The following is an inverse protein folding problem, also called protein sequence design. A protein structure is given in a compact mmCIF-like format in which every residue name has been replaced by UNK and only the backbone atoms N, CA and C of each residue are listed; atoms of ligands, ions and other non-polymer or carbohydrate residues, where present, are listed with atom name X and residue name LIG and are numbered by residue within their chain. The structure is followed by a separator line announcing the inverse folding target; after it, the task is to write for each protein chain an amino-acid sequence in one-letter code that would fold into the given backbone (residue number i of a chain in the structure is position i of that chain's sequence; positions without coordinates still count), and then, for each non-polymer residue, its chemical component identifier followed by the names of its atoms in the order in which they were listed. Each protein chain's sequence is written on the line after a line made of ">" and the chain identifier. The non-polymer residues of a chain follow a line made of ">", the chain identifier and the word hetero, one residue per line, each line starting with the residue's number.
data_IF_337109584343
#
_entry.id   IF_337109584343
#
_cell.length_a   1.000
_cell.length_b   1.000
_cell.length_c   1.000
_cell.angle_alpha   90.00
_cell.angle_beta   90.00
_cell.angle_gamma   90.00
#
_symmetry.space_group_name_H-M   'P 1'
#
loop_
_entity.id
_entity.type
_entity.pdbx_description
1 polymer ?
2 non-polymer ?
3 non-polymer ?
4 water ?
#
# COMPACT_ATOMS: atom_id res chain seq x y z
N UNK A 1 19.04 13.31 -7.09
CA UNK A 1 19.93 12.34 -7.70
C UNK A 1 19.30 10.96 -7.77
N UNK A 2 18.24 10.73 -7.00
CA UNK A 2 17.65 9.39 -6.92
C UNK A 2 16.97 9.05 -8.25
N UNK A 3 17.36 7.90 -8.81
CA UNK A 3 16.93 7.53 -10.14
C UNK A 3 15.48 7.09 -10.15
N UNK A 4 14.84 7.28 -11.31
CA UNK A 4 13.41 7.08 -11.39
C UNK A 4 13.10 5.60 -11.28
N UNK A 5 11.87 5.32 -10.89
CA UNK A 5 11.46 3.94 -10.68
C UNK A 5 10.51 3.80 -9.51
N UNK A 6 9.88 2.63 -9.42
CA UNK A 6 8.88 2.35 -8.41
C UNK A 6 9.18 1.00 -7.76
N UNK A 7 9.28 0.99 -6.44
CA UNK A 7 9.33 -0.24 -5.65
C UNK A 7 8.11 -0.27 -4.74
N UNK A 8 7.38 -1.38 -4.78
CA UNK A 8 6.30 -1.65 -3.85
C UNK A 8 6.81 -2.61 -2.78
N UNK A 9 6.64 -2.25 -1.51
CA UNK A 9 6.94 -3.11 -0.38
C UNK A 9 5.60 -3.41 0.27
N UNK A 10 5.18 -4.64 0.18
CA UNK A 10 3.84 -4.99 0.52
C UNK A 10 3.61 -6.30 1.23
N UNK A 11 2.35 -6.48 1.61
CA UNK A 11 1.87 -7.61 2.37
C UNK A 11 1.21 -8.71 1.51
N UNK A 12 0.56 -9.65 2.15
CA UNK A 12 -0.09 -10.73 1.46
C UNK A 12 -1.19 -10.30 0.52
N UNK A 13 -1.84 -9.19 0.81
CA UNK A 13 -2.86 -8.68 -0.07
C UNK A 13 -2.24 -8.21 -1.39
N UNK A 14 -1.18 -7.43 -1.28
CA UNK A 14 -0.39 -7.06 -2.41
C UNK A 14 0.18 -8.29 -3.14
N UNK A 15 0.64 -9.27 -2.37
CA UNK A 15 1.21 -10.47 -2.98
C UNK A 15 0.15 -11.20 -3.79
N UNK A 16 -1.09 -11.19 -3.31
CA UNK A 16 -2.19 -11.82 -4.04
C UNK A 16 -2.43 -11.12 -5.38
N UNK A 17 -2.17 -9.81 -5.45
CA UNK A 17 -2.32 -9.04 -6.69
C UNK A 17 -1.03 -8.94 -7.49
N UNK A 18 -0.06 -9.83 -7.23
CA UNK A 18 1.27 -9.71 -7.83
C UNK A 18 1.20 -9.61 -9.35
N UNK A 19 0.55 -10.58 -10.00
CA UNK A 19 0.54 -10.58 -11.47
C UNK A 19 -0.16 -9.35 -12.02
N UNK A 20 -1.25 -8.93 -11.39
CA UNK A 20 -1.98 -7.76 -11.88
C UNK A 20 -1.15 -6.50 -11.68
N UNK A 21 -0.45 -6.40 -10.55
CA UNK A 21 0.44 -5.26 -10.31
C UNK A 21 1.49 -5.15 -11.38
N UNK A 22 2.19 -6.26 -11.67
CA UNK A 22 3.24 -6.27 -12.68
C UNK A 22 2.70 -5.97 -14.06
N UNK A 23 1.48 -6.44 -14.35
CA UNK A 23 0.86 -6.16 -15.65
C UNK A 23 0.49 -4.70 -15.77
N UNK A 24 -0.05 -4.12 -14.70
CA UNK A 24 -0.47 -2.71 -14.75
C UNK A 24 0.70 -1.76 -14.62
N UNK A 25 1.79 -2.20 -13.99
CA UNK A 25 2.96 -1.37 -13.76
C UNK A 25 4.22 -2.05 -14.31
N UNK A 26 4.31 -2.22 -15.62
CA UNK A 26 5.49 -2.91 -16.19
C UNK A 26 6.78 -2.26 -15.73
N UNK A 27 7.72 -3.07 -15.27
CA UNK A 27 8.99 -2.54 -14.81
C UNK A 27 8.99 -2.06 -13.38
N UNK A 28 7.85 -2.06 -12.70
CA UNK A 28 7.86 -1.81 -11.27
C UNK A 28 8.47 -2.99 -10.54
N UNK A 29 9.10 -2.72 -9.41
CA UNK A 29 9.71 -3.73 -8.58
C UNK A 29 8.72 -4.07 -7.48
N UNK A 30 8.08 -5.22 -7.59
CA UNK A 30 7.05 -5.64 -6.63
C UNK A 30 7.74 -6.51 -5.60
N UNK A 31 7.87 -6.02 -4.38
CA UNK A 31 8.50 -6.75 -3.28
C UNK A 31 7.42 -6.94 -2.21
N UNK A 32 6.63 -8.01 -2.37
CA UNK A 32 5.51 -8.28 -1.47
C UNK A 32 5.65 -9.68 -0.92
N UNK A 33 5.38 -9.85 0.37
CA UNK A 33 5.50 -11.12 1.04
C UNK A 33 4.40 -11.32 2.07
N UNK A 34 4.18 -12.55 2.46
CA UNK A 34 3.03 -12.89 3.26
C UNK A 34 2.90 -12.18 4.59
N UNK A 35 3.93 -12.19 5.39
CA UNK A 35 3.84 -11.64 6.72
C UNK A 35 4.28 -10.19 6.91
N UNK A 36 4.40 -9.46 5.85
CA UNK A 36 4.93 -8.10 5.99
C UNK A 36 3.93 -7.21 6.73
N UNK A 37 4.43 -6.47 7.71
CA UNK A 37 3.68 -5.44 8.41
C UNK A 37 4.27 -4.07 8.08
N UNK A 38 3.55 -3.03 8.50
CA UNK A 38 4.08 -1.68 8.34
C UNK A 38 5.41 -1.53 9.06
N UNK A 39 5.56 -2.20 10.21
CA UNK A 39 6.81 -2.20 10.95
C UNK A 39 7.97 -2.74 10.11
N UNK A 40 7.80 -3.94 9.55
CA UNK A 40 8.91 -4.52 8.79
C UNK A 40 9.09 -3.82 7.45
N UNK A 41 8.02 -3.28 6.88
CA UNK A 41 8.13 -2.48 5.65
C UNK A 41 9.01 -1.25 5.88
N UNK A 42 8.87 -0.62 7.04
CA UNK A 42 9.75 0.48 7.44
C UNK A 42 11.21 0.05 7.41
N UNK A 43 11.49 -1.12 7.99
CA UNK A 43 12.86 -1.64 8.02
C UNK A 43 13.34 -2.01 6.60
N UNK A 44 12.48 -2.66 5.82
CA UNK A 44 12.80 -2.99 4.43
C UNK A 44 13.10 -1.72 3.63
N UNK A 45 12.27 -0.67 3.82
CA UNK A 45 12.46 0.59 3.12
C UNK A 45 13.86 1.17 3.35
N UNK A 46 14.25 1.30 4.62
CA UNK A 46 15.57 1.86 4.95
C UNK A 46 16.70 0.93 4.55
N UNK A 47 16.53 -0.38 4.72
CA UNK A 47 17.56 -1.31 4.24
C UNK A 47 17.81 -1.10 2.75
N UNK A 48 16.73 -0.97 1.96
CA UNK A 48 16.89 -0.76 0.53
C UNK A 48 17.50 0.61 0.23
N UNK A 49 17.09 1.65 0.97
CA UNK A 49 17.72 2.96 0.79
C UNK A 49 19.22 2.91 1.07
N UNK A 50 19.61 2.28 2.17
CA UNK A 50 21.02 2.27 2.57
C UNK A 50 21.88 1.43 1.63
N UNK A 51 21.29 0.54 0.84
CA UNK A 51 22.03 -0.16 -0.20
C UNK A 51 21.80 0.45 -1.59
N UNK A 52 21.13 1.59 -1.66
CA UNK A 52 20.88 2.35 -2.89
C UNK A 52 20.03 1.57 -3.91
N UNK A 53 19.21 0.64 -3.43
CA UNK A 53 18.23 -0.06 -4.25
C UNK A 53 16.87 0.63 -4.27
N UNK A 54 16.61 1.54 -3.35
CA UNK A 54 15.30 2.18 -3.28
C UNK A 54 15.18 3.23 -4.39
N UNK A 55 14.24 3.08 -5.31
CA UNK A 55 14.07 4.08 -6.37
C UNK A 55 13.18 5.21 -5.87
N UNK A 56 12.91 6.17 -6.77
CA UNK A 56 12.29 7.43 -6.38
C UNK A 56 10.93 7.23 -5.73
N UNK A 57 10.06 6.42 -6.32
CA UNK A 57 8.71 6.26 -5.82
C UNK A 57 8.63 4.97 -5.00
N UNK A 58 8.15 5.11 -3.77
CA UNK A 58 8.03 4.00 -2.81
C UNK A 58 6.55 3.77 -2.53
N UNK A 59 6.09 2.54 -2.71
CA UNK A 59 4.71 2.18 -2.42
C UNK A 59 4.71 1.27 -1.20
N UNK A 60 4.03 1.71 -0.13
CA UNK A 60 3.91 0.95 1.11
C UNK A 60 2.52 0.34 1.10
N UNK A 61 2.41 -0.94 0.81
CA UNK A 61 1.12 -1.63 0.69
C UNK A 61 0.97 -2.61 1.85
N UNK A 62 0.71 -2.06 3.03
CA UNK A 62 0.63 -2.81 4.28
C UNK A 62 -0.48 -2.19 5.13
N UNK A 63 -0.73 -2.79 6.26
CA UNK A 63 -1.61 -2.18 7.23
C UNK A 63 -2.64 -3.06 7.86
N UNK A 64 -3.00 -4.14 7.18
CA UNK A 64 -3.97 -5.05 7.70
C UNK A 64 -3.38 -6.04 8.69
N UNK A 65 -2.12 -6.40 8.55
CA UNK A 65 -1.45 -7.26 9.53
C UNK A 65 -0.96 -6.46 10.74
N UNK A 66 -1.30 -6.85 11.94
CA UNK A 66 -0.86 -6.15 13.13
C UNK A 66 -1.28 -4.68 13.18
N UNK A 67 -2.56 -4.35 13.07
CA UNK A 67 -2.93 -2.94 12.91
C UNK A 67 -2.86 -2.12 14.19
N UNK A 68 -2.66 -2.77 15.35
CA UNK A 68 -2.88 -2.08 16.61
C UNK A 68 -1.99 -0.85 16.77
N UNK A 69 -0.72 -0.94 16.32
CA UNK A 69 0.23 0.15 16.48
C UNK A 69 0.24 1.11 15.29
N UNK A 70 -0.90 1.30 14.61
CA UNK A 70 -0.88 2.02 13.34
C UNK A 70 -0.40 3.46 13.51
N UNK A 71 -0.78 4.13 14.61
CA UNK A 71 -0.37 5.52 14.80
C UNK A 71 1.15 5.65 14.73
N UNK A 72 1.86 4.94 15.62
CA UNK A 72 3.32 5.03 15.63
C UNK A 72 3.91 4.49 14.33
N UNK A 73 3.36 3.40 13.80
CA UNK A 73 3.93 2.79 12.60
C UNK A 73 3.86 3.74 11.40
N UNK A 74 2.71 4.39 11.19
CA UNK A 74 2.60 5.23 10.01
C UNK A 74 3.29 6.56 10.21
N UNK A 75 3.25 7.09 11.44
CA UNK A 75 4.11 8.23 11.77
C UNK A 75 5.57 7.91 11.47
N UNK A 76 6.02 6.73 11.88
CA UNK A 76 7.43 6.39 11.77
C UNK A 76 7.85 6.20 10.32
N UNK A 77 7.08 5.43 9.54
CA UNK A 77 7.53 5.16 8.18
C UNK A 77 7.52 6.45 7.36
N UNK A 78 6.55 7.32 7.62
CA UNK A 78 6.54 8.61 6.95
C UNK A 78 7.74 9.43 7.37
N UNK A 79 8.06 9.43 8.67
CA UNK A 79 9.23 10.17 9.13
C UNK A 79 10.52 9.65 8.49
N UNK A 80 10.60 8.34 8.29
CA UNK A 80 11.85 7.72 7.89
C UNK A 80 12.03 7.64 6.38
N UNK A 81 11.04 8.08 5.61
CA UNK A 81 11.20 8.14 4.17
C UNK A 81 12.44 8.96 3.85
N UNK A 82 13.39 8.44 3.07
CA UNK A 82 14.62 9.18 2.84
C UNK A 82 14.37 10.34 1.90
N UNK A 83 15.19 11.38 2.05
CA UNK A 83 15.17 12.50 1.13
C UNK A 83 15.23 12.00 -0.30
N UNK A 84 14.46 12.64 -1.18
CA UNK A 84 14.53 12.40 -2.59
C UNK A 84 13.48 11.44 -3.12
N UNK A 85 12.56 10.98 -2.28
CA UNK A 85 11.56 10.01 -2.66
C UNK A 85 10.16 10.62 -2.57
N UNK A 86 9.25 10.03 -3.33
CA UNK A 86 7.82 10.21 -3.15
C UNK A 86 7.26 8.89 -2.65
N UNK A 87 6.27 8.97 -1.78
CA UNK A 87 5.77 7.79 -1.09
C UNK A 87 4.28 7.66 -1.34
N UNK A 88 3.83 6.45 -1.63
CA UNK A 88 2.41 6.16 -1.80
C UNK A 88 1.97 5.21 -0.70
N UNK A 89 0.89 5.55 0.00
CA UNK A 89 0.36 4.73 1.09
C UNK A 89 -0.91 4.02 0.62
N UNK A 90 -0.92 2.68 0.71
CA UNK A 90 -2.08 1.89 0.33
C UNK A 90 -2.86 1.54 1.60
N UNK A 91 -4.08 2.08 1.71
CA UNK A 91 -4.86 1.89 2.93
C UNK A 91 -5.29 0.43 3.04
N UNK A 92 -5.38 -0.09 4.27
CA UNK A 92 -5.77 -1.50 4.43
C UNK A 92 -7.28 -1.66 4.49
N UNK A 93 -7.73 -2.88 4.19
CA UNK A 93 -9.15 -3.20 4.23
C UNK A 93 -9.38 -4.54 4.92
N UNK A 94 -10.06 -4.49 6.07
CA UNK A 94 -10.65 -5.65 6.74
C UNK A 94 -12.17 -5.56 6.58
N UNK A 95 -12.74 -6.47 5.79
CA UNK A 95 -14.15 -6.36 5.45
C UNK A 95 -15.12 -6.85 6.51
N UNK A 96 -14.66 -7.70 7.43
CA UNK A 96 -15.56 -8.27 8.45
C UNK A 96 -15.78 -7.24 9.54
N UNK A 97 -16.90 -6.52 9.47
CA UNK A 97 -17.15 -5.44 10.41
C UNK A 97 -17.27 -5.95 11.86
N UNK A 98 -17.45 -7.26 12.05
CA UNK A 98 -17.53 -7.79 13.41
C UNK A 98 -16.18 -8.16 13.99
N UNK A 99 -15.11 -8.09 13.20
CA UNK A 99 -13.80 -8.44 13.73
C UNK A 99 -13.42 -7.47 14.83
N UNK A 100 -12.84 -8.01 15.91
CA UNK A 100 -12.47 -7.14 17.03
C UNK A 100 -11.45 -6.07 16.60
N UNK A 101 -10.77 -6.25 15.46
CA UNK A 101 -9.80 -5.29 14.94
C UNK A 101 -10.36 -4.42 13.82
N UNK A 102 -11.63 -4.60 13.45
CA UNK A 102 -12.20 -3.84 12.33
C UNK A 102 -12.07 -2.34 12.57
N UNK A 103 -12.40 -1.88 13.78
CA UNK A 103 -12.39 -0.45 14.05
C UNK A 103 -10.97 0.12 14.02
N UNK A 104 -9.98 -0.71 14.35
CA UNK A 104 -8.58 -0.30 14.29
C UNK A 104 -8.13 -0.16 12.83
N UNK A 105 -8.44 -1.15 12.00
CA UNK A 105 -8.06 -1.06 10.60
C UNK A 105 -8.68 0.18 9.98
N UNK A 106 -9.94 0.45 10.34
CA UNK A 106 -10.61 1.64 9.84
C UNK A 106 -9.88 2.89 10.31
N UNK A 107 -9.57 2.95 11.61
CA UNK A 107 -8.78 4.08 12.12
C UNK A 107 -7.45 4.20 11.39
N UNK A 108 -6.80 3.08 11.08
CA UNK A 108 -5.51 3.14 10.39
C UNK A 108 -5.67 3.74 9.01
N UNK A 109 -6.64 3.25 8.24
CA UNK A 109 -6.93 3.82 6.94
C UNK A 109 -7.17 5.32 7.06
N UNK A 110 -7.97 5.74 8.05
CA UNK A 110 -8.28 7.16 8.20
C UNK A 110 -7.03 7.97 8.49
N UNK A 111 -6.17 7.47 9.37
CA UNK A 111 -4.94 8.17 9.74
C UNK A 111 -3.99 8.29 8.56
N UNK A 112 -3.87 7.23 7.75
CA UNK A 112 -3.06 7.30 6.53
C UNK A 112 -3.59 8.34 5.57
N UNK A 113 -4.93 8.45 5.44
CA UNK A 113 -5.49 9.53 4.65
C UNK A 113 -5.06 10.89 5.18
N UNK A 114 -4.97 11.04 6.51
CA UNK A 114 -4.60 12.34 7.08
C UNK A 114 -3.16 12.68 6.73
N UNK A 115 -2.28 11.68 6.80
CA UNK A 115 -0.88 11.88 6.49
C UNK A 115 -0.70 12.24 5.02
N UNK A 116 -1.41 11.54 4.12
CA UNK A 116 -1.29 11.83 2.69
C UNK A 116 -1.83 13.22 2.36
N UNK A 117 -2.98 13.59 2.92
CA UNK A 117 -3.48 14.94 2.74
C UNK A 117 -2.47 15.97 3.20
N UNK A 118 -1.84 15.71 4.34
CA UNK A 118 -0.96 16.68 4.97
C UNK A 118 0.37 16.83 4.23
N UNK A 119 0.90 15.74 3.67
CA UNK A 119 2.31 15.67 3.32
C UNK A 119 2.51 15.80 1.81
N UNK A 120 3.22 16.83 1.34
CA UNK A 120 3.25 17.08 -0.11
C UNK A 120 3.89 15.96 -0.91
N UNK A 121 4.87 15.25 -0.35
CA UNK A 121 5.54 14.19 -1.09
C UNK A 121 4.92 12.81 -0.84
N UNK A 122 3.66 12.77 -0.40
CA UNK A 122 2.93 11.53 -0.14
C UNK A 122 1.58 11.57 -0.86
N UNK A 123 1.18 10.42 -1.42
CA UNK A 123 -0.05 10.26 -2.17
C UNK A 123 -0.79 9.03 -1.66
N UNK A 124 -2.13 9.12 -1.57
CA UNK A 124 -2.95 8.01 -1.08
C UNK A 124 -3.30 7.10 -2.24
N UNK A 125 -3.33 5.80 -1.97
CA UNK A 125 -3.93 4.78 -2.83
C UNK A 125 -4.99 4.09 -1.99
N UNK A 126 -6.25 4.51 -2.12
CA UNK A 126 -7.29 4.21 -1.12
C UNK A 126 -8.00 2.89 -1.44
N UNK A 127 -7.23 1.81 -1.31
CA UNK A 127 -7.78 0.47 -1.44
C UNK A 127 -8.96 0.25 -0.50
N UNK A 128 -8.86 0.75 0.74
CA UNK A 128 -9.96 0.66 1.68
C UNK A 128 -11.26 1.19 1.08
N UNK A 129 -11.21 2.37 0.48
CA UNK A 129 -12.42 2.94 -0.11
C UNK A 129 -12.89 2.12 -1.31
N UNK A 130 -11.96 1.69 -2.18
CA UNK A 130 -12.33 0.93 -3.37
C UNK A 130 -12.92 -0.43 -2.99
N UNK A 131 -12.27 -1.11 -2.04
CA UNK A 131 -12.73 -2.42 -1.60
C UNK A 131 -14.17 -2.39 -1.10
N UNK A 132 -14.55 -1.32 -0.39
CA UNK A 132 -15.91 -1.24 0.10
C UNK A 132 -16.92 -1.09 -1.03
N UNK A 133 -16.48 -0.67 -2.21
CA UNK A 133 -17.39 -0.43 -3.32
C UNK A 133 -17.65 -1.66 -4.14
N UNK A 134 -17.02 -2.79 -3.84
CA UNK A 134 -17.05 -3.97 -4.69
C UNK A 134 -17.32 -5.21 -3.86
N UNK A 135 -18.52 -5.33 -3.30
CA UNK A 135 -18.84 -6.52 -2.50
C UNK A 135 -18.66 -7.81 -3.27
N UNK A 136 -18.78 -7.80 -4.60
CA UNK A 136 -18.72 -9.03 -5.37
C UNK A 136 -17.36 -9.70 -5.24
N UNK A 137 -16.29 -8.94 -5.01
CA UNK A 137 -14.99 -9.58 -4.87
C UNK A 137 -14.76 -10.11 -3.47
N UNK A 138 -15.74 -9.99 -2.57
CA UNK A 138 -15.60 -10.46 -1.20
C UNK A 138 -16.55 -11.61 -0.84
N UNK A 139 -17.50 -11.94 -1.71
CA UNK A 139 -18.39 -13.06 -1.45
C UNK A 139 -17.56 -14.33 -1.27
N UNK A 140 -17.83 -15.06 -0.19
CA UNK A 140 -17.17 -16.32 0.08
C UNK A 140 -15.73 -16.22 0.52
N UNK A 141 -15.25 -15.04 0.89
CA UNK A 141 -13.84 -14.83 1.19
C UNK A 141 -13.66 -14.57 2.69
N UNK A 142 -12.40 -14.40 3.08
CA UNK A 142 -12.05 -14.05 4.45
C UNK A 142 -12.19 -12.55 4.71
N UNK A 143 -12.68 -11.82 3.74
CA UNK A 143 -12.88 -10.39 3.85
C UNK A 143 -11.60 -9.54 3.75
N UNK A 144 -10.51 -10.14 3.31
CA UNK A 144 -9.22 -9.48 3.20
C UNK A 144 -8.48 -9.86 1.92
N UNK A 145 -8.53 -11.14 1.62
CA UNK A 145 -7.97 -11.71 0.43
C UNK A 145 -9.04 -11.81 -0.62
N UNK A 146 -9.08 -10.85 -1.52
CA UNK A 146 -10.13 -10.75 -2.51
C UNK A 146 -10.31 -11.99 -3.40
N UNK A 147 -11.54 -12.25 -3.81
CA UNK A 147 -11.81 -13.34 -4.73
C UNK A 147 -11.98 -14.72 -4.13
N UNK A 148 -13.10 -15.37 -4.46
CA UNK A 148 -13.36 -16.75 -4.03
C UNK A 148 -13.10 -17.75 -5.14
N UNK A 149 -12.92 -17.29 -6.37
CA UNK A 149 -12.46 -18.11 -7.48
C UNK A 149 -11.72 -17.22 -8.46
N UNK A 150 -11.27 -17.80 -9.58
CA UNK A 150 -10.35 -17.10 -10.48
C UNK A 150 -10.93 -15.77 -10.96
N UNK A 151 -12.20 -15.78 -11.39
CA UNK A 151 -12.79 -14.59 -11.97
C UNK A 151 -12.82 -13.43 -10.99
N UNK A 152 -13.24 -13.68 -9.74
CA UNK A 152 -13.23 -12.60 -8.77
C UNK A 152 -11.85 -12.38 -8.14
N UNK A 153 -10.97 -13.36 -8.17
CA UNK A 153 -9.59 -13.09 -7.77
C UNK A 153 -8.95 -12.13 -8.77
N UNK A 154 -9.13 -12.43 -10.06
CA UNK A 154 -8.60 -11.57 -11.12
C UNK A 154 -9.23 -10.19 -11.07
N UNK A 155 -10.56 -10.12 -11.01
CA UNK A 155 -11.23 -8.83 -10.92
C UNK A 155 -10.75 -8.06 -9.70
N UNK A 156 -10.68 -8.74 -8.56
CA UNK A 156 -10.18 -8.07 -7.37
C UNK A 156 -8.74 -7.61 -7.51
N UNK A 157 -7.90 -8.45 -8.13
CA UNK A 157 -6.49 -8.09 -8.29
C UNK A 157 -6.32 -6.89 -9.21
N UNK A 158 -7.14 -6.85 -10.27
CA UNK A 158 -7.07 -5.73 -11.21
C UNK A 158 -7.52 -4.42 -10.55
N UNK A 159 -8.56 -4.48 -9.70
CA UNK A 159 -8.97 -3.30 -8.95
C UNK A 159 -7.85 -2.83 -8.03
N UNK A 160 -7.19 -3.77 -7.37
CA UNK A 160 -6.10 -3.41 -6.47
C UNK A 160 -4.94 -2.79 -7.24
N UNK A 161 -4.54 -3.40 -8.36
CA UNK A 161 -3.44 -2.85 -9.13
C UNK A 161 -3.80 -1.48 -9.71
N UNK A 162 -5.03 -1.32 -10.21
CA UNK A 162 -5.40 -0.05 -10.83
C UNK A 162 -5.47 1.08 -9.81
N UNK A 163 -5.81 0.77 -8.56
CA UNK A 163 -5.81 1.78 -7.52
C UNK A 163 -4.42 2.37 -7.34
N UNK A 164 -3.40 1.51 -7.30
CA UNK A 164 -2.03 1.97 -7.13
C UNK A 164 -1.55 2.69 -8.39
N UNK A 165 -1.87 2.17 -9.57
CA UNK A 165 -1.51 2.86 -10.80
C UNK A 165 -2.08 4.28 -10.81
N UNK A 166 -3.33 4.43 -10.38
CA UNK A 166 -3.93 5.76 -10.38
C UNK A 166 -3.23 6.70 -9.41
N UNK A 167 -2.82 6.20 -8.24
CA UNK A 167 -2.04 7.01 -7.31
C UNK A 167 -0.68 7.39 -7.90
N UNK A 168 0.00 6.46 -8.57
CA UNK A 168 1.27 6.80 -9.21
C UNK A 168 1.08 7.88 -10.25
N UNK A 169 0.02 7.80 -11.05
CA UNK A 169 -0.25 8.86 -12.02
C UNK A 169 -0.50 10.18 -11.31
N UNK A 170 -1.28 10.14 -10.23
CA UNK A 170 -1.51 11.34 -9.42
C UNK A 170 -0.19 11.91 -8.91
N UNK A 171 0.70 11.06 -8.44
CA UNK A 171 1.95 11.48 -7.83
C UNK A 171 2.98 11.97 -8.83
N UNK A 172 2.69 11.87 -10.13
CA UNK A 172 3.69 12.15 -11.16
C UNK A 172 4.20 13.58 -11.07
N UNK A 173 3.32 14.54 -10.87
CA UNK A 173 3.71 15.95 -10.91
C UNK A 173 4.11 16.47 -9.53
N UNK A 174 4.09 15.63 -8.49
CA UNK A 174 4.19 16.02 -7.10
C UNK A 174 5.65 15.97 -6.65
N UNK A 175 6.02 16.77 -5.65
CA UNK A 175 7.43 16.85 -5.24
C UNK A 175 7.90 15.59 -4.53
N UNK A 176 9.22 15.50 -4.40
CA UNK A 176 9.84 14.51 -3.56
C UNK A 176 10.11 15.13 -2.19
N UNK A 177 10.42 14.29 -1.22
CA UNK A 177 10.90 14.80 0.06
C UNK A 177 12.27 15.41 -0.14
N UNK A 178 12.46 16.61 0.41
CA UNK A 178 13.71 17.33 0.23
C UNK A 178 14.11 17.94 1.57
N UNK A 179 14.97 18.93 1.53
CA UNK A 179 15.45 19.57 2.76
C UNK A 179 15.83 21.04 2.56
X LIG B 1 -1.93 -10.87 4.51
X LIG B 1 -3.31 -10.34 4.62
X LIG B 1 -0.96 -9.80 4.84
X LIG B 1 -1.73 -12.14 5.57
X LIG C 1 0.07 14.68 -0.19
#
# INVERSE_FOLDING_TARGET
>A
GIADGTMLIGDSVALRANTALQTALPGAQINAQVSVTTKTANEIMLNNSQNKFLPKTVVIATGVNNPENYKDDWDSIVKNLPKGHHMILVTPYEGDKTKETYAIVEKAAAYMRELAEKTPYITIADWNQVAKEHPEIWAGTDQVHFGSESSTIEAGAKLYADTIATALQTAQDKPVKSK
>B hetero
1 03S S10 O11 O12 C13
>C hetero
1 NA NA
#
